data_IF_868952163593
#
_entry.id   IF_868952163593
#
_cell.length_a   1.000
_cell.length_b   1.000
_cell.length_c   1.000
_cell.angle_alpha   90.00
_cell.angle_beta   90.00
_cell.angle_gamma   90.00
#
_symmetry.space_group_name_H-M   'P 1'
#
loop_
_entity.id
_entity.type
_entity.pdbx_description
1 polymer ?
#
# COMPACT_ATOMS: atom_id res chain seq x y z
N UNK A 1 -1.29 4.35 8.29
CA UNK A 1 -0.81 4.44 7.24
C UNK A 1 0.53 4.05 7.32
N UNK A 2 1.54 4.89 7.90
CA UNK A 2 2.95 4.15 8.34
C UNK A 2 3.50 2.94 8.90
N UNK A 3 2.50 2.54 10.03
CA UNK A 3 2.67 1.89 11.08
C UNK A 3 2.47 0.26 10.06
N UNK A 4 1.14 0.33 9.27
CA UNK A 4 1.38 -0.94 8.30
C UNK A 4 2.29 -1.45 7.50
N UNK A 5 3.15 0.14 6.94
CA UNK A 5 4.17 -0.86 6.06
C UNK A 5 5.58 -1.11 6.93
N UNK A 6 5.48 -0.48 8.26
CA UNK A 6 6.41 -1.25 9.16
C UNK A 6 6.50 -2.14 9.98
N UNK A 7 5.85 -2.76 10.17
CA UNK A 7 5.49 -3.97 10.61
C UNK A 7 5.41 -5.22 9.78
N UNK A 8 5.33 -4.66 8.48
CA UNK A 8 5.09 -5.87 7.12
C UNK A 8 6.54 -6.29 6.99
N UNK A 9 7.22 -5.22 6.65
CA UNK A 9 8.77 -4.82 5.84
C UNK A 9 9.74 -4.79 7.00
N UNK A 10 10.79 -5.82 7.22
CA UNK A 10 12.16 -5.77 8.50
C UNK A 10 12.79 -4.86 8.05
N UNK A 11 12.67 -3.84 6.76
CA UNK A 11 13.53 -3.38 6.99
C UNK A 11 12.46 -1.87 6.66
N UNK A 12 13.18 -0.40 6.89
CA UNK A 12 12.86 0.85 7.28
C UNK A 12 12.95 1.51 5.66
N UNK A 13 14.05 1.34 4.78
CA UNK A 13 14.12 1.61 3.83
C UNK A 13 13.05 1.35 2.94
N UNK A 14 12.55 -0.30 2.56
CA UNK A 14 11.82 -1.19 2.31
C UNK A 14 10.36 -0.35 2.40
N UNK A 15 10.17 -0.24 3.87
CA UNK A 15 8.88 0.07 4.15
C UNK A 15 8.38 1.21 3.79
N UNK A 16 9.58 2.01 3.72
CA UNK A 16 9.21 3.80 2.98
C UNK A 16 9.27 3.85 1.28
N UNK A 17 9.71 3.18 0.99
CA UNK A 17 9.47 2.98 -0.06
C UNK A 17 8.43 2.35 -0.73
N UNK A 18 7.89 1.12 -0.15
CA UNK A 18 6.39 0.46 -0.40
C UNK A 18 5.27 1.03 0.20
N UNK A 19 5.38 1.89 1.24
CA UNK A 19 4.24 2.89 1.47
C UNK A 19 3.80 4.05 0.38
N UNK A 20 5.56 4.92 -0.05
CA UNK A 20 5.16 5.40 -1.62
C UNK A 20 4.53 4.90 -2.79
N UNK A 21 4.94 3.97 -3.35
CA UNK A 21 4.71 3.26 -4.23
C UNK A 21 3.13 2.71 -4.06
N UNK A 22 2.58 2.64 -3.09
CA UNK A 22 0.81 2.41 -2.84
C UNK A 22 0.44 3.24 -2.84
N UNK A 23 1.27 4.48 -2.30
CA UNK A 23 0.35 5.96 -2.01
C UNK A 23 0.10 6.39 -3.56
N UNK A 24 0.93 6.29 -4.65
CA UNK A 24 1.70 6.67 -5.52
C UNK A 24 0.23 5.94 -6.69
N UNK A 25 0.53 4.39 -6.39
CA UNK A 25 -0.87 3.59 -7.53
C UNK A 25 -2.34 4.05 -6.36
N UNK A 26 -2.43 4.39 -5.30
CA UNK A 26 -3.63 4.94 -4.47
C UNK A 26 -4.46 5.84 -5.69
N UNK A 27 -3.04 7.13 -5.92
CA UNK A 27 -3.22 8.48 -6.64
C UNK A 27 -4.01 8.11 -7.68
N UNK A 28 -3.02 7.57 -8.28
CA UNK A 28 -2.94 6.89 -10.24
C UNK A 28 -4.69 6.09 -10.19
N UNK A 29 -5.15 5.63 -9.28
CA UNK A 29 -6.13 4.66 -8.70
C UNK A 29 -7.08 5.56 -8.73
N UNK A 30 -7.05 6.89 -8.65
CA UNK A 30 -8.47 7.46 -8.01
C UNK A 30 -9.50 7.49 -9.00
N UNK A 31 -9.18 7.33 -10.18
CA UNK A 31 -10.10 7.60 -11.43
C UNK A 31 -10.89 5.91 -11.60
N UNK A 32 -10.55 5.21 -10.91
CA UNK A 32 -10.98 3.65 -10.86
C UNK A 32 -11.75 3.60 -9.42
N UNK A 33 -11.37 4.91 -8.19
CA UNK A 33 -12.20 4.42 -7.28
C UNK A 33 -13.96 4.95 -7.47
N UNK A 34 -14.27 3.58 -7.21
CA UNK A 34 -16.03 3.45 -7.44
C UNK A 34 -16.43 3.95 -5.75
N UNK A 35 -17.28 4.78 -5.78
CA UNK A 35 -17.98 5.75 -4.25
C UNK A 35 -18.57 4.47 -3.39
N UNK A 36 -18.51 3.44 -3.95
CA UNK A 36 -19.05 2.13 -3.05
C UNK A 36 -18.24 1.67 -1.74
N UNK A 37 -17.07 2.10 -1.35
CA UNK A 37 -16.00 1.79 0.05
C UNK A 37 -15.92 2.90 0.01
N UNK A 38 -15.62 3.55 1.73
CA UNK A 38 -15.05 4.72 2.41
C UNK A 38 -13.69 4.34 1.82
N UNK A 39 -13.04 5.79 0.80
CA UNK A 39 -11.66 5.54 0.53
C UNK A 39 -10.40 5.49 1.17
N UNK A 40 -10.79 5.40 2.84
CA UNK A 40 -10.08 4.84 4.10
C UNK A 40 -9.54 3.24 3.47
N UNK A 41 -11.10 2.58 3.58
CA UNK A 41 -10.89 1.24 3.49
C UNK A 41 -10.23 0.80 1.87
N UNK A 42 -10.73 1.03 0.93
CA UNK A 42 -10.17 1.54 -0.55
C UNK A 42 -8.32 1.57 -0.23
N UNK A 43 -7.75 2.77 0.46
CA UNK A 43 -6.71 2.89 0.37
C UNK A 43 -5.56 2.19 1.12
N UNK A 44 -6.46 1.44 2.20
CA UNK A 44 -5.72 0.20 3.05
C UNK A 44 -5.68 -0.56 2.33
N UNK A 45 -6.59 -0.68 1.51
CA UNK A 45 -6.44 -2.48 0.64
C UNK A 45 -5.20 -1.92 -0.60
N UNK A 46 -5.02 -0.91 -1.10
CA UNK A 46 -3.75 -0.84 -1.96
C UNK A 46 -2.83 -1.52 -1.05
N UNK A 47 -2.75 -0.34 0.11
CA UNK A 47 -1.17 -0.36 0.93
C UNK A 47 -1.15 -1.97 1.13
N UNK A 48 -2.14 -2.63 1.66
CA UNK A 48 -1.73 -4.58 1.89
C UNK A 48 -1.32 -5.25 0.94
N UNK A 49 -2.47 -4.97 -0.25
CA UNK A 49 -1.64 -5.51 -1.51
C UNK A 49 -0.36 -5.16 -2.11
N UNK A 50 0.48 -4.05 -1.89
CA UNK A 50 1.67 -3.72 -2.54
C UNK A 50 2.47 -4.49 -1.33
N UNK A 51 2.22 -4.17 0.18
CA UNK A 51 3.22 -4.85 0.88
C UNK A 51 3.31 -6.45 0.60
N UNK A 52 2.26 -7.29 -0.22
CA UNK A 52 1.96 -8.49 -0.17
C UNK A 52 3.21 -9.28 -0.94
N UNK A 53 2.66 -7.39 -2.04
CA UNK A 53 2.97 -8.49 -3.61
C UNK A 53 4.96 -8.10 -3.13
N UNK A 54 5.32 -6.87 -2.37
CA UNK A 54 6.82 -6.98 -2.23
C UNK A 54 7.17 -8.33 -1.45
N UNK A 55 6.27 -8.19 -0.13
CA UNK A 55 6.90 -9.39 0.63
C UNK A 55 7.16 -10.80 -0.49
N UNK A 56 6.14 -11.68 -1.04
CA UNK A 56 6.37 -12.85 -2.37
C UNK A 56 7.67 -12.45 -3.28
N UNK A 57 7.72 -10.90 -3.57
CA UNK A 57 8.83 -10.49 -4.35
C UNK A 57 10.52 -10.92 -3.68
N UNK A 58 10.14 -10.99 -2.32
CA UNK A 58 11.74 -11.03 -1.59
C UNK A 58 12.13 -13.04 -1.80
N UNK A 59 11.11 -13.40 -2.07
CA UNK A 59 10.83 -15.05 -1.43
C UNK A 59 11.54 -15.78 -2.93
#
# INVERSE_FOLDING_TARGET
MFFIGCCCLKNKEDAKYTIQDAFLKGFLGLNSYKDKTSFGSWLKRIVINTCIDKLRNIK
#
